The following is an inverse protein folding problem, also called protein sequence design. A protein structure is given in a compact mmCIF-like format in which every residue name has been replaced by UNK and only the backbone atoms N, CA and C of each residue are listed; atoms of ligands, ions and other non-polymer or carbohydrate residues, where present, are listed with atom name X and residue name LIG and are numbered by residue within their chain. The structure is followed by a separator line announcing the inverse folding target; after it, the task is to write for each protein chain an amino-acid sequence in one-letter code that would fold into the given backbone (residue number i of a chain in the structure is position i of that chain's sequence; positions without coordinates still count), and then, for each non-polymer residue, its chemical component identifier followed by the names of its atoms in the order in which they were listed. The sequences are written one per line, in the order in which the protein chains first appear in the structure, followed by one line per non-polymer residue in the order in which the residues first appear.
data_IF_221667202022
#
_entry.id   IF_221667202022
#
_cell.length_a   1.000
_cell.length_b   1.000
_cell.length_c   1.000
_cell.angle_alpha   90.00
_cell.angle_beta   90.00
_cell.angle_gamma   90.00
#
_symmetry.space_group_name_H-M   'P 1'
#
loop_
_entity.id
_entity.type
_entity.pdbx_description
1 polymer ?
#
# COMPACT_ATOMS: atom_id res chain seq x y z
N UNK A 1 12.48 3.46 -5.68
CA UNK A 1 11.47 3.78 -4.96
C UNK A 1 12.16 5.32 -4.52
N UNK A 2 12.87 5.54 -4.20
CA UNK A 2 13.16 6.83 -4.05
C UNK A 2 13.35 7.99 -5.17
N UNK A 3 13.76 7.87 -6.28
CA UNK A 3 13.63 9.10 -7.14
C UNK A 3 11.95 9.06 -7.43
N UNK A 4 10.97 8.35 -7.09
CA UNK A 4 9.63 8.59 -7.79
C UNK A 4 8.76 8.79 -6.52
N UNK A 5 9.32 8.91 -5.23
CA UNK A 5 9.34 9.92 -4.02
C UNK A 5 9.35 11.45 -4.27
N UNK A 6 10.93 11.76 -4.45
CA UNK A 6 11.55 12.91 -4.58
C UNK A 6 11.39 13.76 -5.55
N UNK A 7 10.97 13.10 -6.79
CA UNK A 7 10.91 13.66 -8.09
C UNK A 7 9.34 13.66 -9.21
N UNK A 8 8.69 12.59 -7.98
CA UNK A 8 7.21 12.22 -8.95
C UNK A 8 8.02 11.16 -10.18
N UNK A 9 6.86 11.02 -10.77
CA UNK A 9 7.23 9.67 -12.18
C UNK A 9 7.82 10.62 -12.90
N UNK A 10 8.33 11.29 -12.98
CA UNK A 10 8.64 12.25 -14.09
C UNK A 10 10.18 12.12 -13.74
N UNK A 11 10.50 11.77 -13.11
CA UNK A 11 11.85 11.86 -12.34
C UNK A 11 12.25 10.48 -12.69
N UNK A 12 11.69 9.39 -12.55
CA UNK A 12 11.81 7.90 -13.24
C UNK A 12 12.34 7.52 -14.27
N UNK A 13 13.65 7.75 -14.81
CA UNK A 13 14.09 7.72 -15.76
C UNK A 13 14.97 6.07 -16.21
N UNK A 14 15.29 5.49 -17.05
CA UNK A 14 15.86 4.31 -17.31
C UNK A 14 17.73 4.80 -16.60
N UNK A 15 17.56 6.07 -17.16
CA UNK A 15 19.20 6.80 -16.92
C UNK A 15 19.25 7.46 -15.42
N UNK A 16 18.30 8.26 -14.88
CA UNK A 16 18.06 8.15 -13.11
C UNK A 16 18.26 7.28 -12.28
N UNK A 17 17.92 6.15 -12.47
CA UNK A 17 18.04 4.97 -11.97
C UNK A 17 19.34 4.18 -12.33
N UNK A 18 19.97 4.44 -13.32
CA UNK A 18 21.95 3.93 -13.92
C UNK A 18 21.86 5.17 -12.94
N UNK A 19 22.31 6.21 -12.83
CA UNK A 19 22.70 7.37 -12.12
C UNK A 19 22.79 6.88 -10.34
N UNK A 20 21.42 6.56 -9.60
CA UNK A 20 21.01 6.75 -8.24
C UNK A 20 21.97 5.08 -7.99
N UNK A 21 21.74 4.42 -9.12
CA UNK A 21 22.32 3.05 -8.50
C UNK A 21 24.30 2.51 -8.41
N UNK A 22 24.27 3.34 -9.10
CA UNK A 22 25.91 3.63 -9.71
C UNK A 22 26.37 2.24 -10.97
N UNK A 23 25.22 2.45 -11.68
CA UNK A 23 25.56 0.91 -13.18
C UNK A 23 25.61 2.10 -13.94
N UNK A 24 25.50 1.12 -15.32
CA UNK A 24 25.76 1.63 -16.80
C UNK A 24 24.23 1.68 -17.05
N UNK A 25 23.84 2.57 -17.90
CA UNK A 25 22.32 2.73 -18.35
C UNK A 25 22.14 1.48 -19.34
N UNK A 26 23.09 0.72 -19.92
CA UNK A 26 23.23 -0.63 -20.84
C UNK A 26 22.90 -1.82 -19.55
N UNK A 27 23.34 -1.74 -18.17
CA UNK A 27 22.90 -2.68 -17.49
C UNK A 27 21.81 -2.48 -17.01
N UNK A 28 21.54 -1.39 -16.94
CA UNK A 28 19.58 -0.89 -16.12
C UNK A 28 18.88 -1.60 -17.52
N UNK A 29 19.16 -1.47 -18.60
CA UNK A 29 18.19 -2.19 -19.70
C UNK A 29 18.24 -3.52 -19.38
N UNK A 30 19.53 -4.04 -19.47
CA UNK A 30 19.59 -5.77 -19.12
C UNK A 30 18.83 -6.11 -18.68
N UNK A 31 18.25 -5.62 -17.09
CA UNK A 31 17.00 -6.06 -16.20
C UNK A 31 15.91 -5.33 -16.87
N UNK A 32 15.73 -4.06 -17.42
CA UNK A 32 14.38 -3.41 -17.61
C UNK A 32 14.44 -2.84 -18.99
N UNK A 33 13.70 -3.55 -20.11
CA UNK A 33 14.55 -3.04 -21.39
C UNK A 33 13.51 -1.58 -21.92
N UNK A 34 12.74 -1.71 -20.57
CA UNK A 34 11.82 -0.08 -20.97
C UNK A 34 11.25 0.71 -19.50
N UNK A 35 11.30 2.02 -19.67
CA UNK A 35 10.64 2.49 -18.10
C UNK A 35 9.45 1.99 -17.77
N UNK A 36 8.77 1.54 -18.91
CA UNK A 36 7.28 0.81 -18.11
C UNK A 36 7.78 -0.63 -17.33
N UNK A 37 8.52 -1.70 -18.27
CA UNK A 37 8.94 -2.97 -16.93
C UNK A 37 9.51 -2.28 -15.61
N UNK A 38 10.24 -1.22 -15.97
CA UNK A 38 10.59 -0.67 -14.72
C UNK A 38 9.78 0.12 -13.66
N UNK A 39 9.16 0.41 -13.83
CA UNK A 39 7.93 0.56 -13.23
C UNK A 39 6.70 -0.63 -12.60
N UNK A 40 6.78 -1.64 -13.57
CA UNK A 40 5.87 -2.96 -13.32
C UNK A 40 6.84 -3.69 -12.20
N UNK A 41 7.88 -3.60 -11.85
CA UNK A 41 8.75 -4.28 -11.36
C UNK A 41 8.78 -3.32 -10.12
N UNK A 42 8.96 -2.11 -9.76
CA UNK A 42 8.58 -1.05 -8.84
C UNK A 42 7.77 -2.15 -7.82
N UNK A 43 6.00 -1.71 -8.65
CA UNK A 43 4.85 -1.95 -8.16
C UNK A 43 4.62 -3.62 -7.45
N UNK A 44 5.23 -4.70 -8.65
CA UNK A 44 5.24 -5.82 -7.83
C UNK A 44 6.29 -5.97 -6.72
N UNK A 45 7.43 -5.27 -6.38
CA UNK A 45 8.18 -5.48 -4.87
C UNK A 45 7.81 -4.56 -3.89
N UNK A 46 6.75 -3.51 -3.93
CA UNK A 46 6.16 -3.39 -3.13
C UNK A 46 4.94 -3.24 -2.75
N UNK A 47 4.23 -4.18 -3.50
CA UNK A 47 3.18 -5.40 -3.62
C UNK A 47 3.66 -6.22 -2.40
N UNK A 48 4.83 -7.26 -2.60
CA UNK A 48 5.37 -7.91 -2.06
C UNK A 48 5.76 -7.30 -0.80
N UNK A 49 6.13 -6.14 -0.25
CA UNK A 49 6.65 -5.39 0.84
C UNK A 49 5.15 -4.97 1.85
N UNK A 50 4.68 -5.05 1.12
CA UNK A 50 2.88 -4.75 1.80
C UNK A 50 2.56 -6.01 2.39
N UNK A 51 2.42 -7.32 1.40
CA UNK A 51 2.44 -8.71 1.53
C UNK A 51 3.24 -9.10 3.33
N UNK A 52 4.44 -8.96 3.30
CA UNK A 52 5.29 -9.10 4.24
C UNK A 52 4.91 -8.17 5.34
N UNK A 53 4.61 -6.59 4.94
CA UNK A 53 3.82 -6.24 6.50
C UNK A 53 2.63 -6.63 6.82
N UNK A 54 1.98 -7.35 6.55
CA UNK A 54 0.49 -7.78 6.82
C UNK A 54 1.31 -8.89 7.42
N UNK A 55 2.03 -10.25 7.10
CA UNK A 55 2.26 -10.87 7.64
C UNK A 55 3.25 -11.05 9.09
N UNK A 56 3.65 -9.95 9.04
CA UNK A 56 4.54 -9.54 10.04
C UNK A 56 3.31 -8.93 11.28
N UNK A 57 2.22 -7.87 10.89
CA UNK A 57 1.05 -7.69 11.60
C UNK A 57 0.45 -8.89 12.45
N UNK A 58 0.31 -9.59 11.61
CA UNK A 58 -0.97 -10.87 11.57
C UNK A 58 -0.13 -11.54 12.66
N UNK A 59 1.25 -12.11 12.15
CA UNK A 59 2.20 -12.68 13.29
C UNK A 59 2.36 -12.64 14.67
N UNK A 60 1.37 -10.47 15.78
CA UNK A 60 2.11 -10.52 16.22
C UNK A 60 0.43 -10.98 17.17
N UNK A 61 -0.80 -10.83 16.54
CA UNK A 61 -2.15 -10.70 16.86
C UNK A 61 -2.69 -12.36 17.51
N UNK A 62 -3.47 -12.31 18.73
CA UNK A 62 -4.30 -13.35 19.19
C UNK A 62 -5.71 -13.85 18.79
N UNK A 63 -6.41 -12.52 18.65
CA UNK A 63 -7.56 -12.17 17.69
C UNK A 63 -7.78 -12.34 16.42
N UNK A 64 -8.37 -13.31 16.15
CA UNK A 64 -8.47 -14.01 14.49
C UNK A 64 -9.50 -13.32 13.96
N UNK A 65 -10.92 -13.35 14.71
CA UNK A 65 -11.95 -12.10 13.63
C UNK A 65 -11.43 -10.80 13.28
N UNK A 66 -11.46 -10.77 12.50
CA UNK A 66 -11.27 -9.66 11.56
C UNK A 66 -9.68 -9.41 11.81
N UNK A 67 -8.82 -9.76 11.83
CA UNK A 67 -7.22 -9.89 11.67
C UNK A 67 -6.34 -9.28 10.52
N UNK A 68 -7.16 -9.63 9.39
CA UNK A 68 -6.86 -8.58 8.20
C UNK A 68 -6.99 -7.54 8.14
N UNK A 69 -8.56 -7.57 8.44
CA UNK A 69 -9.30 -5.84 8.05
C UNK A 69 -8.32 -4.99 9.45
N UNK A 70 -8.06 -5.50 10.97
CA UNK A 70 -6.80 -4.28 11.58
C UNK A 70 -5.80 -4.37 10.93
N UNK A 71 -4.86 -5.60 10.24
CA UNK A 71 -3.94 -4.97 9.56
C UNK A 71 -3.82 -3.82 8.62
N UNK A 72 -5.13 -4.40 7.74
CA UNK A 72 -5.13 -3.16 6.27
C UNK A 72 -5.63 -2.19 6.93
N UNK A 73 -6.27 -1.89 7.67
CA UNK A 73 -6.58 -0.63 8.62
C UNK A 73 -4.93 0.22 8.86
N UNK A 74 -4.39 -0.80 10.08
CA UNK A 74 -3.06 -0.10 10.34
C UNK A 74 -2.19 0.15 9.52
N UNK A 75 -1.68 -0.15 8.30
CA UNK A 75 -0.73 -0.47 7.66
C UNK A 75 -1.08 1.29 6.12
N UNK A 76 -2.70 0.88 5.93
CA UNK A 76 -2.78 1.61 5.15
C UNK A 76 -2.96 3.41 5.51
N UNK A 77 -3.33 3.71 7.07
CA UNK A 77 -3.38 4.97 7.74
C UNK A 77 -1.80 5.23 8.05
N UNK A 78 -1.21 4.37 9.11
CA UNK A 78 -0.30 5.02 9.95
C UNK A 78 1.00 4.32 9.58
N UNK A 79 1.08 3.07 9.42
CA UNK A 79 2.66 2.23 9.03
C UNK A 79 3.40 3.61 8.41
N UNK A 80 5.07 3.37 8.90
CA UNK A 80 5.87 4.30 8.83
C UNK A 80 6.29 3.89 6.89
N UNK A 81 6.03 2.92 6.70
CA UNK A 81 6.22 1.53 4.95
C UNK A 81 4.85 2.18 4.52
N UNK A 82 4.26 2.53 4.86
CA UNK A 82 2.50 2.33 3.57
C UNK A 82 1.85 3.55 4.08
N UNK A 83 1.65 3.52 5.36
CA UNK A 83 0.48 4.95 5.77
C UNK A 83 0.89 6.16 4.94
N UNK A 84 -0.49 7.13 5.38
CA UNK A 84 -0.01 8.34 4.64
C UNK A 84 1.09 8.85 5.63
N UNK A 85 1.70 9.83 4.14
CA UNK A 85 3.39 10.25 4.39
C UNK A 85 4.41 9.39 4.43
N UNK A 86 3.91 8.45 4.01
CA UNK A 86 5.15 7.45 3.79
C UNK A 86 5.42 7.53 2.02
N UNK A 87 6.21 7.53 1.79
CA UNK A 87 7.23 7.49 -0.31
C UNK A 87 6.17 6.68 -0.77
N UNK A 88 5.90 5.16 0.07
CA UNK A 88 4.83 4.13 -0.65
C UNK A 88 3.93 5.16 -0.90
N UNK A 89 2.72 5.14 0.26
CA UNK A 89 1.66 6.44 -0.27
C UNK A 89 1.34 7.37 -0.95
N UNK A 90 2.66 8.32 -1.64
CA UNK A 90 3.12 8.67 -2.37
C UNK A 90 2.71 8.35 -3.81
N UNK A 91 3.35 7.10 -3.95
CA UNK A 91 3.34 6.28 -4.84
C UNK A 91 1.79 5.61 -5.66
N UNK A 92 1.41 5.20 -4.67
CA UNK A 92 0.19 4.41 -4.71
C UNK A 92 -0.79 5.58 -5.43
N UNK A 93 -0.73 7.22 -4.77
CA UNK A 93 -1.47 8.33 -5.40
C UNK A 93 -1.32 8.54 -7.09
N UNK A 94 -0.26 8.40 -6.99
CA UNK A 94 0.49 9.12 -8.58
C UNK A 94 -0.04 7.84 -9.54
N UNK A 95 -0.43 6.78 -8.94
CA UNK A 95 -0.66 5.29 -9.84
C UNK A 95 -1.76 5.28 -9.63
N UNK A 96 -2.58 5.47 -9.34
CA UNK A 96 -4.32 5.32 -8.96
C UNK A 96 -4.88 5.25 -9.93
N UNK A 97 -4.47 6.02 -11.26
CA UNK A 97 -5.09 5.78 -12.39
C UNK A 97 -4.49 4.68 -13.42
N UNK A 98 -3.50 4.12 -13.05
CA UNK A 98 -2.80 3.16 -13.98
C UNK A 98 -3.34 1.89 -13.78
N UNK A 99 -3.62 1.29 -15.06
CA UNK A 99 -4.11 -0.13 -14.95
C UNK A 99 -3.32 -1.18 -14.31
N UNK A 100 -1.89 -0.91 -14.39
CA UNK A 100 -1.11 -2.32 -14.42
C UNK A 100 -1.19 -2.31 -12.71
N UNK A 101 -0.97 -1.00 -11.86
CA UNK A 101 -1.13 -1.06 -10.77
C UNK A 101 -2.54 -1.26 -9.84
N UNK A 102 -3.76 -0.94 -10.59
CA UNK A 102 -5.09 -1.09 -10.29
C UNK A 102 -4.76 -2.57 -9.84
N UNK A 103 -4.70 -3.63 -11.22
CA UNK A 103 -4.72 -5.11 -11.24
C UNK A 103 -4.05 -5.68 -10.60
N UNK A 104 -3.06 -5.18 -10.16
CA UNK A 104 -2.04 -5.83 -8.67
C UNK A 104 -2.85 -5.60 -7.83
N UNK A 105 -3.25 -4.40 -7.33
CA UNK A 105 -3.72 -4.09 -6.33
C UNK A 105 -5.00 -4.96 -6.21
N UNK A 106 -5.99 -5.33 -6.78
CA UNK A 106 -7.39 -5.98 -6.95
C UNK A 106 -7.12 -7.11 -7.04
N UNK A 107 -5.42 -7.28 -7.12
CA UNK A 107 -5.60 -9.28 -7.38
C UNK A 107 -5.06 -9.40 -6.35
N UNK A 108 -3.97 -8.57 -5.21
CA UNK A 108 -3.40 -8.62 -4.41
C UNK A 108 -4.83 -9.07 -2.98
N UNK A 109 -5.71 -7.70 -3.08
CA UNK A 109 -6.58 -7.68 -1.81
C UNK A 109 -7.59 -9.21 -1.89
N UNK A 110 -7.77 -9.44 -3.16
CA UNK A 110 -8.77 -10.29 -3.74
C UNK A 110 -8.22 -11.96 -2.85
N UNK A 111 -7.01 -12.19 -2.90
CA UNK A 111 -6.02 -13.49 -2.56
C UNK A 111 -6.24 -12.82 -1.22
N UNK A 112 -5.96 -12.02 -0.84
CA UNK A 112 -5.71 -12.15 0.56
C UNK A 112 -7.13 -12.21 1.62
N UNK A 113 -8.59 -11.52 0.85
CA UNK A 113 -9.39 -12.22 1.24
C UNK A 113 -9.78 -13.75 1.17
N UNK A 114 -9.55 -14.34 0.62
CA UNK A 114 -9.81 -15.74 0.17
C UNK A 114 -8.76 -16.26 1.34
N UNK A 115 -7.67 -15.86 1.37
CA UNK A 115 -7.06 -16.45 2.73
C UNK A 115 -7.44 -15.92 3.99
N UNK A 116 -8.26 -14.99 4.22
CA UNK A 116 -8.96 -14.58 5.42
C UNK A 116 -10.05 -14.99 5.45
N UNK A 117 -10.83 -16.08 4.65
CA UNK A 117 -12.33 -15.62 4.16
C UNK A 117 -12.69 -16.17 5.40
N UNK A 118 -12.64 -17.16 6.57
CA UNK A 118 -12.85 -17.12 7.56
C UNK A 118 -13.05 -16.45 8.63
N UNK A 119 -12.24 -15.10 8.62
CA UNK A 119 -12.07 -13.85 9.30
C UNK A 119 -12.71 -12.55 9.45
N UNK A 120 -12.59 -12.39 8.20
CA UNK A 120 -12.95 -11.43 7.56
C UNK A 120 -13.94 -10.91 6.39
N UNK A 121 -14.67 -12.09 6.13
CA UNK A 121 -15.42 -11.80 5.05
C UNK A 121 -17.44 -11.06 5.56
N UNK A 122 -17.39 -10.65 7.28
CA UNK A 122 -18.13 -10.00 7.03
C UNK A 122 -18.07 -8.37 6.19
N UNK A 123 -19.49 -8.21 6.21
CA UNK A 123 -19.72 -6.81 5.55
C UNK A 123 -19.40 -6.04 6.31
N UNK A 124 -19.31 -5.78 7.35
CA UNK A 124 -19.14 -4.58 8.40
C UNK A 124 -17.61 -4.57 8.24
N UNK A 125 -16.65 -5.83 8.18
CA UNK A 125 -15.08 -5.61 8.01
C UNK A 125 -14.87 -4.96 6.43
N UNK A 126 -16.02 -5.51 5.45
CA UNK A 126 -15.36 -4.41 4.37
C UNK A 126 -15.67 -2.92 4.35
N UNK A 127 -16.54 -2.65 4.96
CA UNK A 127 -17.61 -0.95 4.86
C UNK A 127 -15.90 -0.66 5.74
N UNK A 128 -15.22 -1.34 6.95
CA UNK A 128 -14.35 -0.66 7.62
C UNK A 128 -13.15 -0.20 6.35
N UNK A 129 -12.87 -1.50 5.81
CA UNK A 129 -11.85 -1.37 4.81
C UNK A 129 -12.16 -0.11 3.83
N UNK A 130 -13.12 -0.21 3.03
CA UNK A 130 -13.56 1.24 2.29
C UNK A 130 -13.71 2.42 3.02
N UNK A 131 -13.93 2.50 4.45
CA UNK A 131 -13.63 3.45 5.38
C UNK A 131 -12.41 4.12 5.07
N UNK A 132 -11.13 3.29 5.85
CA UNK A 132 -9.51 3.36 6.15
C UNK A 132 -9.42 3.70 4.31
N UNK A 133 -9.34 3.00 3.65
CA UNK A 133 -9.33 3.82 1.82
C UNK A 133 -9.43 5.08 1.20
N UNK A 134 -10.69 5.52 1.90
CA UNK A 134 -11.53 6.98 2.19
C UNK A 134 -10.50 7.76 2.69
N UNK A 135 -10.32 7.63 4.09
CA UNK A 135 -9.49 8.11 5.02
C UNK A 135 -8.30 8.60 4.42
N UNK A 136 -7.80 7.14 4.01
CA UNK A 136 -6.37 7.31 3.18
C UNK A 136 -6.07 8.49 2.03
N UNK A 137 -7.21 8.16 1.26
CA UNK A 137 -7.43 9.05 -0.21
C UNK A 137 -8.06 10.71 -0.11
N UNK A 138 -8.50 10.97 0.96
CA UNK A 138 -8.51 11.77 1.73
C UNK A 138 -7.48 13.24 2.55
N UNK A 139 -7.02 12.28 3.66
CA UNK A 139 -6.13 12.56 3.88
C UNK A 139 -4.55 12.92 3.14
N UNK A 140 -4.56 12.12 2.10
CA UNK A 140 -3.23 12.11 1.54
C UNK A 140 -3.30 13.19 0.32
N UNK A 141 -4.42 13.77 0.30
CA UNK A 141 -4.54 14.76 -0.74
C UNK A 141 -4.02 16.20 0.28
N UNK A 142 -4.92 16.33 1.54
CA UNK A 142 -4.90 17.28 2.44
C UNK A 142 -4.02 16.51 3.64
N UNK A 143 -2.83 16.71 3.72
CA UNK A 143 -2.32 16.13 4.86
C UNK A 143 -2.42 17.33 6.06
N UNK A 144 -3.48 17.91 6.68
CA UNK A 144 -3.78 18.67 7.57
C UNK A 144 -3.91 18.58 9.49
N UNK A 145 -4.02 17.31 9.76
CA UNK A 145 -4.18 17.04 11.02
C UNK A 145 -3.61 15.83 11.21
N UNK A 146 -2.42 15.51 11.65
CA UNK A 146 -2.42 13.75 11.83
C UNK A 146 -3.12 13.17 13.49
N UNK A 147 -3.36 14.49 14.22
CA UNK A 147 -4.76 13.58 15.20
C UNK A 147 -5.73 12.90 14.67
N UNK A 148 -5.94 14.19 14.07
CA UNK A 148 -7.73 13.52 13.45
C UNK A 148 -7.08 11.86 12.64
N UNK A 149 -6.53 11.69 11.76
CA UNK A 149 -6.51 10.08 11.22
C UNK A 149 -5.85 9.52 12.30
N UNK A 150 -5.23 9.45 13.48
CA UNK A 150 -5.17 8.78 14.53
C UNK A 150 -6.25 8.34 15.09
N UNK A 151 -7.14 8.90 15.07
CA UNK A 151 -8.69 9.28 15.82
C UNK A 151 -9.23 8.52 14.88
N UNK A 152 -9.48 8.70 13.72
CA UNK A 152 -10.19 8.05 12.99
C UNK A 152 -9.75 6.43 12.59
N UNK A 153 -8.50 6.18 12.62
CA UNK A 153 -7.85 4.55 12.65
C UNK A 153 -8.22 4.29 13.90
N UNK A 154 -8.28 5.13 15.20
CA UNK A 154 -8.43 3.87 16.64
C UNK A 154 -9.99 3.58 16.41
N UNK A 155 -10.95 4.58 15.81
CA UNK A 155 -12.09 3.77 15.63
C UNK A 155 -12.66 3.09 14.58
N UNK A 156 -12.16 3.21 13.58
CA UNK A 156 -12.04 1.58 12.45
C UNK A 156 -11.57 0.39 13.10
N UNK A 157 -10.74 0.83 14.19
CA UNK A 157 -10.32 -0.83 14.54
C UNK A 157 -10.93 -0.99 15.62
N UNK A 158 -11.60 -0.48 16.22
CA UNK A 158 -12.62 -0.66 17.69
C UNK A 158 -13.26 -1.15 16.91
N UNK A 159 -14.56 -0.89 16.21
CA UNK A 159 -15.41 -0.87 15.39
C UNK A 159 -14.88 -3.34 14.30
N UNK A 160 -13.78 -3.18 14.08
CA UNK A 160 -13.67 -4.34 13.83
C UNK A 160 -13.52 -5.44 14.77
N UNK A 161 -13.47 -5.58 16.20
CA UNK A 161 -14.13 -6.51 17.36
C UNK A 161 -15.55 -6.73 16.82
N UNK A 162 -16.69 -5.92 16.66
CA UNK A 162 -17.94 -6.07 16.82
C UNK A 162 -17.96 -7.80 16.27
N UNK A 163 -18.64 -8.67 16.26
CA UNK A 163 -18.85 -9.22 15.23
C UNK A 163 -21.01 -9.14 15.12
N UNK A 164 -21.26 -9.06 13.94
CA UNK A 164 -22.20 -8.69 13.62
C UNK A 164 -23.15 -10.15 13.63
#
# INVERSE_FOLDING_TARGET
MRLAAESGMQGVSIQAVADLSNVTKGGVFHHFPNKQSLITAMISSAMHTLDDEVEKYLATKTIEYGCFTRAYIELTLTSENFGIGSVWSALCLTFISDQAFCAEWNQWLAQRLVRHQATDQDMNLQLLRYAADGAWLMEGFKSENQQKLIDIKNELIQRSFIKN
#
